data_IF_343089933448
#
_entry.id   IF_343089933448
#
_cell.length_a   1.000
_cell.length_b   1.000
_cell.length_c   1.000
_cell.angle_alpha   90.00
_cell.angle_beta   90.00
_cell.angle_gamma   90.00
#
_symmetry.space_group_name_H-M   'P 1'
#
loop_
_entity.id
_entity.type
_entity.pdbx_description
1 polymer ?
#
# COMPACT_ATOMS: atom_id res chain seq x y z
N UNK A 1 -24.10 -46.66 -21.65
CA UNK A 1 -23.22 -48.09 -22.72
C UNK A 1 -22.33 -47.25 -23.84
N UNK A 2 -21.12 -47.84 -23.55
CA UNK A 2 -20.25 -48.24 -24.14
C UNK A 2 -19.03 -46.82 -24.02
N UNK A 3 -17.71 -47.20 -23.18
CA UNK A 3 -16.32 -46.99 -23.16
C UNK A 3 -15.65 -47.23 -23.94
N UNK A 4 -14.08 -47.24 -23.73
CA UNK A 4 -13.49 -46.01 -24.43
C UNK A 4 -11.60 -46.66 -25.14
N UNK A 5 -11.25 -45.85 -25.80
CA UNK A 5 -10.22 -46.27 -26.12
C UNK A 5 -9.33 -44.89 -25.98
N UNK A 6 -7.99 -45.98 -25.36
CA UNK A 6 -6.40 -45.41 -25.26
C UNK A 6 -5.77 -46.01 -26.60
N UNK A 7 -5.33 -44.80 -27.26
CA UNK A 7 -3.61 -45.08 -27.50
C UNK A 7 -2.28 -44.69 -27.17
N UNK A 8 -1.65 -45.05 -26.62
CA UNK A 8 -0.16 -44.36 -26.52
C UNK A 8 0.47 -45.10 -27.61
N UNK A 9 1.66 -44.21 -27.90
CA UNK A 9 2.39 -44.29 -28.95
C UNK A 9 3.86 -43.16 -28.60
N UNK A 10 4.80 -43.78 -27.73
CA UNK A 10 6.47 -43.37 -27.84
C UNK A 10 6.90 -43.18 -29.28
N UNK A 11 8.40 -42.78 -29.25
CA UNK A 11 9.60 -42.95 -29.94
C UNK A 11 10.03 -41.74 -30.74
N UNK A 12 10.83 -40.89 -30.34
CA UNK A 12 12.31 -41.10 -29.74
C UNK A 12 13.43 -40.02 -30.99
N UNK A 13 13.91 -39.09 -29.91
CA UNK A 13 15.51 -38.87 -30.53
C UNK A 13 16.09 -38.65 -32.11
N UNK A 14 16.08 -37.20 -32.31
CA UNK A 14 17.09 -36.92 -33.24
C UNK A 14 17.91 -35.64 -32.84
N UNK A 15 18.78 -35.82 -32.76
CA UNK A 15 20.24 -35.05 -32.53
C UNK A 15 20.76 -34.15 -33.53
N UNK A 16 21.32 -32.83 -33.88
CA UNK A 16 22.18 -32.20 -34.29
C UNK A 16 21.45 -31.62 -35.46
N UNK A 17 22.45 -29.97 -35.93
CA UNK A 17 23.58 -29.28 -35.35
C UNK A 17 23.12 -27.78 -36.12
N UNK A 18 24.12 -26.98 -35.55
CA UNK A 18 24.17 -25.73 -36.35
C UNK A 18 23.76 -24.98 -37.29
N UNK A 19 23.74 -23.87 -36.94
CA UNK A 19 24.02 -22.92 -37.79
C UNK A 19 23.70 -21.56 -37.26
N UNK A 20 24.86 -20.42 -37.58
CA UNK A 20 24.63 -18.92 -37.47
C UNK A 20 24.08 -18.29 -38.02
N UNK A 21 23.44 -17.37 -37.40
CA UNK A 21 23.13 -16.00 -38.05
C UNK A 21 21.87 -14.57 -37.66
N UNK A 22 22.87 -13.74 -36.91
CA UNK A 22 22.08 -12.25 -37.04
C UNK A 22 20.92 -11.96 -36.41
N UNK A 23 21.14 -11.22 -35.24
CA UNK A 23 20.93 -10.22 -34.72
C UNK A 23 19.16 -10.02 -35.17
N UNK A 24 18.33 -9.99 -33.68
CA UNK A 24 17.83 -8.93 -33.37
C UNK A 24 17.23 -8.36 -31.71
N UNK A 25 18.12 -8.16 -31.43
CA UNK A 25 18.54 -7.71 -30.01
C UNK A 25 16.53 -7.15 -29.35
N UNK A 26 15.69 -7.69 -29.13
CA UNK A 26 14.61 -7.60 -27.91
C UNK A 26 15.11 -7.19 -27.09
N UNK A 27 15.16 -6.38 -25.63
CA UNK A 27 15.77 -6.96 -24.30
C UNK A 27 14.57 -7.47 -24.08
N UNK A 28 14.24 -9.10 -23.48
CA UNK A 28 14.03 -9.79 -22.99
C UNK A 28 13.55 -9.46 -21.44
N UNK A 29 11.98 -9.00 -21.02
CA UNK A 29 11.89 -8.92 -19.72
C UNK A 29 12.71 -9.80 -18.96
N UNK A 30 13.93 -9.92 -18.19
CA UNK A 30 14.39 -10.86 -17.39
C UNK A 30 13.67 -11.05 -16.04
N UNK A 31 13.08 -12.54 -16.35
CA UNK A 31 12.53 -12.84 -14.93
C UNK A 31 14.00 -12.80 -14.20
N UNK A 32 13.60 -11.83 -12.72
CA UNK A 32 14.05 -12.12 -11.99
C UNK A 32 14.03 -13.46 -11.19
N UNK A 33 14.22 -14.58 -11.66
CA UNK A 33 13.92 -15.24 -10.26
C UNK A 33 14.93 -14.77 -8.98
N UNK A 34 14.25 -14.03 -8.17
CA UNK A 34 14.61 -14.06 -6.32
C UNK A 34 15.55 -15.51 -6.57
N UNK A 35 16.51 -15.94 -6.04
CA UNK A 35 17.09 -17.26 -5.48
C UNK A 35 16.06 -17.53 -4.23
N UNK A 36 15.97 -19.06 -4.52
CA UNK A 36 14.93 -19.81 -3.80
C UNK A 36 14.98 -19.48 -2.01
N UNK A 37 14.16 -19.10 -1.45
CA UNK A 37 14.55 -18.81 -0.12
C UNK A 37 15.68 -19.30 0.81
N UNK A 38 16.62 -18.55 1.09
CA UNK A 38 17.48 -18.73 2.32
C UNK A 38 17.11 -18.16 3.47
N UNK A 39 16.15 -17.48 3.71
CA UNK A 39 16.07 -16.70 4.92
C UNK A 39 15.43 -17.55 5.88
N UNK A 40 15.45 -17.81 7.24
CA UNK A 40 15.54 -18.21 8.24
C UNK A 40 14.09 -17.45 9.09
N UNK A 41 13.18 -17.02 8.47
CA UNK A 41 11.78 -15.49 8.95
C UNK A 41 11.21 -16.25 9.99
N UNK A 42 11.31 -17.75 10.50
CA UNK A 42 10.43 -17.94 11.72
C UNK A 42 9.13 -17.51 11.58
N UNK A 43 8.35 -17.79 10.55
CA UNK A 43 7.14 -17.62 11.10
C UNK A 43 6.11 -17.47 12.04
N UNK A 44 5.03 -16.91 12.50
CA UNK A 44 4.35 -16.95 13.67
C UNK A 44 3.33 -18.57 13.52
N UNK A 45 3.02 -18.84 11.96
CA UNK A 45 2.02 -20.01 11.08
C UNK A 45 3.24 -20.53 10.23
N UNK A 46 3.47 -22.26 10.87
CA UNK A 46 4.50 -23.04 9.95
C UNK A 46 4.27 -22.85 8.72
N UNK A 47 5.22 -22.21 7.50
CA UNK A 47 5.12 -22.73 6.18
C UNK A 47 3.98 -21.15 5.46
N UNK A 48 3.63 -20.33 6.69
CA UNK A 48 3.04 -18.95 5.76
C UNK A 48 3.74 -17.63 6.68
N UNK A 49 3.45 -16.69 5.84
CA UNK A 49 3.73 -15.65 6.06
C UNK A 49 2.29 -14.86 6.37
N UNK A 50 1.96 -14.62 7.64
CA UNK A 50 0.96 -13.99 8.11
C UNK A 50 1.30 -12.73 8.26
N UNK A 51 0.51 -11.72 7.11
CA UNK A 51 0.34 -9.93 7.38
C UNK A 51 -0.81 -9.72 7.51
N UNK A 52 -0.52 -8.89 8.31
CA UNK A 52 -2.04 -7.79 8.79
C UNK A 52 -1.89 -6.85 7.73
N UNK A 53 -3.17 -6.16 7.12
CA UNK A 53 -3.75 -4.99 6.47
C UNK A 53 -5.01 -3.72 7.19
N UNK A 54 -5.20 -3.02 6.94
CA UNK A 54 -6.88 -2.56 7.04
C UNK A 54 -6.93 -2.15 5.70
N UNK A 55 -7.91 -2.67 5.21
CA UNK A 55 -8.73 -2.18 3.85
C UNK A 55 -9.86 -1.47 4.26
N UNK A 56 -10.12 -0.50 3.06
CA UNK A 56 -9.48 -0.29 1.40
C UNK A 56 -8.37 0.08 1.64
N UNK A 57 -7.19 -0.22 1.04
CA UNK A 57 -5.81 0.07 0.39
C UNK A 57 -5.36 0.31 -0.96
N UNK A 58 -6.68 1.46 -1.65
CA UNK A 58 -5.95 1.87 -3.17
C UNK A 58 -4.96 2.20 -3.60
N UNK A 59 -4.20 1.16 -4.27
CA UNK A 59 -2.90 1.22 -4.85
C UNK A 59 -2.37 0.66 -4.15
N UNK A 60 -1.98 0.20 -2.94
CA UNK A 60 -1.16 -1.11 -1.87
C UNK A 60 -2.01 -2.15 -1.71
N UNK A 61 -3.50 -2.32 -1.47
CA UNK A 61 -4.12 -3.81 -1.51
C UNK A 61 -5.34 -3.59 -2.15
N UNK A 62 -5.24 -3.89 -3.46
CA UNK A 62 -6.36 -3.57 -4.47
C UNK A 62 -6.08 -2.78 -5.29
N UNK A 63 -6.44 -2.71 -6.78
CA UNK A 63 -5.75 -1.55 -7.79
C UNK A 63 -7.12 -1.61 -8.53
N UNK A 64 -7.88 -2.35 -8.67
CA UNK A 64 -9.62 -2.12 -9.19
C UNK A 64 -10.53 -1.71 -7.77
N UNK A 65 -12.13 -1.48 -8.12
CA UNK A 65 -13.13 -1.50 -7.59
C UNK A 65 -13.42 -2.93 -7.04
N UNK A 66 -13.18 -3.92 -7.96
CA UNK A 66 -13.72 -5.06 -7.61
C UNK A 66 -12.78 -5.76 -6.25
N UNK A 67 -11.36 -5.15 -6.05
CA UNK A 67 -10.07 -5.75 -5.14
C UNK A 67 -10.34 -4.99 -3.82
N UNK A 68 -11.82 -4.61 -3.77
CA UNK A 68 -12.35 -3.59 -2.17
C UNK A 68 -12.80 -4.93 -1.06
N UNK A 69 -12.98 -5.92 -1.67
CA UNK A 69 -13.56 -6.92 -0.74
C UNK A 69 -12.14 -8.03 -1.01
N UNK A 70 -11.85 -8.65 0.48
CA UNK A 70 -10.43 -9.15 0.65
C UNK A 70 -10.21 -10.17 0.10
N UNK A 71 -11.49 -11.04 -0.40
CA UNK A 71 -11.21 -12.43 -1.12
C UNK A 71 -10.52 -12.03 -2.83
N UNK A 72 -10.60 -11.09 -2.91
CA UNK A 72 -10.73 -10.41 -4.20
C UNK A 72 -9.16 -9.89 -4.28
N UNK A 73 -8.48 -9.44 -3.39
CA UNK A 73 -7.65 -9.24 -3.64
C UNK A 73 -6.78 -9.47 -4.05
N UNK A 74 -5.76 -8.95 -5.50
CA UNK A 74 -4.59 -10.19 -6.24
C UNK A 74 -4.18 -8.80 -6.61
N UNK A 75 -3.70 -7.84 -6.46
CA UNK A 75 -2.71 -6.79 -6.64
C UNK A 75 -2.32 -5.59 -5.71
N UNK A 76 -1.38 -5.02 -5.99
CA UNK A 76 -1.18 -3.89 -4.93
C UNK A 76 0.57 -3.90 -4.77
N UNK A 77 0.94 -2.28 -4.26
CA UNK A 77 2.32 -2.13 -4.36
C UNK A 77 2.66 -3.34 -2.72
N UNK A 78 1.72 -2.69 -1.57
CA UNK A 78 1.72 -3.78 -0.42
C UNK A 78 2.10 -5.18 -0.44
N UNK A 79 0.32 -6.09 -1.00
CA UNK A 79 0.38 -6.87 -1.20
C UNK A 79 1.33 -7.65 -2.35
N UNK A 80 2.24 -7.04 -3.52
CA UNK A 80 3.03 -7.47 -4.15
C UNK A 80 3.95 -7.75 -3.40
N UNK A 81 4.56 -6.74 -2.60
CA UNK A 81 5.81 -6.64 -1.71
C UNK A 81 5.82 -7.70 -0.45
N UNK A 82 4.59 -7.73 -0.13
CA UNK A 82 4.30 -9.04 1.08
C UNK A 82 4.70 -10.21 0.06
N UNK A 83 3.88 -10.85 -0.91
CA UNK A 83 4.60 -11.88 -1.45
C UNK A 83 5.99 -12.45 -1.81
N UNK A 84 6.49 -11.13 -2.55
CA UNK A 84 7.85 -11.41 -2.48
C UNK A 84 8.57 -11.55 -0.89
N UNK A 85 8.39 -11.02 0.06
CA UNK A 85 8.66 -11.42 1.46
C UNK A 85 8.62 -12.90 1.79
N UNK A 86 7.68 -13.32 1.31
CA UNK A 86 7.17 -14.71 1.54
C UNK A 86 8.06 -15.54 0.70
N UNK A 87 7.97 -15.25 -0.56
CA UNK A 87 9.09 -15.84 -1.50
C UNK A 87 10.88 -15.79 -0.83
N UNK A 88 11.05 -14.83 -0.84
CA UNK A 88 12.38 -14.78 0.05
C UNK A 88 12.74 -15.79 0.98
N UNK A 89 11.36 -16.54 1.64
CA UNK A 89 11.54 -16.88 3.20
C UNK A 89 10.61 -18.12 3.09
N UNK A 90 10.10 -18.47 1.86
CA UNK A 90 9.82 -20.02 1.30
C UNK A 90 8.68 -20.21 1.61
N UNK A 91 7.72 -19.14 2.02
CA UNK A 91 6.59 -18.91 2.99
C UNK A 91 5.62 -18.68 1.55
N UNK A 92 4.27 -19.03 1.74
CA UNK A 92 2.86 -18.70 1.30
C UNK A 92 2.36 -17.38 1.94
N UNK A 93 1.77 -16.49 1.50
CA UNK A 93 1.23 -15.40 2.25
C UNK A 93 0.24 -15.39 2.27
N UNK A 94 -0.44 -15.43 3.35
CA UNK A 94 -1.77 -14.46 3.65
C UNK A 94 -1.91 -13.70 4.55
N UNK A 95 -3.12 -13.14 4.45
CA UNK A 95 -2.99 -11.87 5.20
C UNK A 95 -4.47 -11.59 5.64
N UNK A 96 -4.58 -11.02 6.87
CA UNK A 96 -6.13 -10.20 7.94
C UNK A 96 -6.46 -8.80 7.56
N UNK A 97 -7.77 -8.63 7.48
CA UNK A 97 -7.87 -7.64 7.63
C UNK A 97 -8.63 -6.81 9.15
N UNK A 98 -7.89 -5.89 9.30
CA UNK A 98 -7.97 -5.11 10.56
C UNK A 98 -8.45 -3.94 10.61
N UNK A 99 -8.68 -3.04 12.27
CA UNK A 99 -8.71 -2.00 11.92
C UNK A 99 -7.59 -0.81 12.16
N UNK A 100 -7.73 -0.04 11.44
CA UNK A 100 -6.56 0.80 11.54
C UNK A 100 -5.83 1.32 12.43
N UNK A 101 -6.68 1.94 13.22
CA UNK A 101 -6.60 1.93 15.06
C UNK A 101 -5.83 0.94 15.91
N UNK A 102 -6.42 -0.72 15.58
CA UNK A 102 -5.95 -1.05 16.52
C UNK A 102 -4.77 -1.39 15.96
N UNK A 103 -3.90 -1.63 14.68
CA UNK A 103 -3.20 -1.45 14.75
C UNK A 103 -1.59 -1.15 14.78
N UNK A 104 -2.06 0.90 14.89
CA UNK A 104 -1.45 1.68 14.63
C UNK A 104 -1.21 2.05 16.28
N UNK A 105 -2.22 1.28 17.22
CA UNK A 105 -2.14 1.33 18.74
C UNK A 105 -1.17 0.06 19.31
N UNK A 106 -0.72 -0.53 18.31
CA UNK A 106 -0.21 -1.67 18.88
C UNK A 106 -1.31 -2.85 19.55
N UNK A 107 -2.44 -2.82 19.22
CA UNK A 107 -3.41 -3.56 19.80
C UNK A 107 -3.92 -4.97 19.07
N UNK A 108 -3.12 -5.19 18.29
CA UNK A 108 -3.20 -6.74 17.45
C UNK A 108 -2.04 -7.68 18.27
N UNK A 109 -2.78 -8.41 18.68
CA UNK A 109 -1.78 -9.89 19.39
C UNK A 109 -0.30 -10.22 18.81
N UNK A 110 0.72 -9.91 18.55
CA UNK A 110 2.33 -9.45 17.83
C UNK A 110 2.39 -11.54 17.79
N UNK A 111 1.85 -12.34 18.28
CA UNK A 111 2.14 -13.67 18.40
C UNK A 111 0.84 -14.24 16.86
N UNK A 112 0.25 -13.35 16.78
CA UNK A 112 -0.72 -13.72 15.14
C UNK A 112 -0.54 -13.26 14.31
N UNK A 113 0.88 -12.96 13.91
CA UNK A 113 1.04 -12.25 12.83
C UNK A 113 2.92 -12.19 12.28
N UNK A 114 3.38 -11.74 11.66
CA UNK A 114 4.37 -12.03 11.21
C UNK A 114 4.88 -10.35 10.87
N UNK A 115 4.43 -9.38 9.90
CA UNK A 115 4.51 -8.10 10.09
C UNK A 115 3.11 -7.74 9.40
N UNK A 116 3.15 -6.69 9.91
CA UNK A 116 1.68 -4.77 8.88
C UNK A 116 1.99 -4.42 8.03
N UNK A 117 1.69 -4.52 6.94
CA UNK A 117 1.84 -3.47 5.92
C UNK A 117 0.12 -2.51 5.62
N UNK A 118 0.17 -1.55 6.11
CA UNK A 118 -0.97 -0.84 5.84
C UNK A 118 -0.86 0.82 5.92
N UNK A 119 -0.08 1.53 4.99
CA UNK A 119 0.24 2.10 4.66
C UNK A 119 0.66 3.25 5.89
N UNK A 120 1.31 2.70 6.88
CA UNK A 120 1.16 3.38 7.98
C UNK A 120 3.04 4.31 8.19
N UNK A 121 2.61 5.45 8.03
CA UNK A 121 3.71 6.16 8.49
C UNK A 121 4.59 6.13 9.79
N UNK A 122 5.83 6.08 9.69
CA UNK A 122 6.57 6.30 10.65
C UNK A 122 6.73 7.20 11.79
N UNK A 123 6.19 6.89 12.45
CA UNK A 123 6.12 8.33 13.77
C UNK A 123 6.66 7.74 15.35
N UNK A 124 6.90 9.03 15.85
CA UNK A 124 8.13 8.40 17.18
C UNK A 124 6.44 8.49 18.47
N UNK A 125 5.34 8.66 18.62
CA UNK A 125 4.00 8.39 19.20
C UNK A 125 4.28 6.67 19.03
N UNK A 126 3.88 6.63 17.61
CA UNK A 126 3.50 4.74 17.51
C UNK A 126 4.88 3.71 17.02
N UNK A 127 6.04 4.37 17.48
CA UNK A 127 7.25 3.84 17.82
C UNK A 127 7.01 3.42 19.31
N UNK A 128 6.40 4.26 19.96
CA UNK A 128 6.52 3.51 21.67
C UNK A 128 5.83 2.17 22.03
N UNK A 129 5.09 1.87 20.89
CA UNK A 129 3.95 0.23 20.92
C UNK A 129 4.32 -0.44 20.30
N UNK A 130 4.90 -0.11 19.01
CA UNK A 130 5.19 -1.07 17.99
C UNK A 130 6.53 -0.61 17.40
N UNK A 131 7.36 -1.75 16.76
CA UNK A 131 8.35 -1.31 16.33
C UNK A 131 8.59 -1.26 14.49
N UNK A 132 9.09 -0.27 13.77
CA UNK A 132 8.93 -0.10 12.63
C UNK A 132 10.00 -0.78 11.95
N UNK A 133 9.85 -0.87 10.69
CA UNK A 133 10.90 -1.14 9.56
C UNK A 133 12.10 0.17 9.22
N UNK A 134 12.91 -0.13 8.25
CA UNK A 134 13.31 0.96 7.42
C UNK A 134 12.12 1.60 6.41
N UNK A 135 12.14 3.12 6.65
CA UNK A 135 10.90 3.47 5.29
C UNK A 135 11.17 2.82 4.21
N UNK A 136 10.01 2.18 3.18
CA UNK A 136 9.95 2.21 1.93
C UNK A 136 9.45 2.90 0.90
N UNK A 137 8.50 3.63 1.48
CA UNK A 137 7.67 4.74 0.54
C UNK A 137 7.60 5.98 1.07
N UNK A 138 7.69 7.26 0.44
CA UNK A 138 7.52 8.61 0.80
C UNK A 138 5.85 8.89 0.47
N UNK A 139 5.45 9.56 1.42
CA UNK A 139 4.04 10.16 1.09
C UNK A 139 3.72 12.05 1.56
N UNK A 140 2.88 12.14 0.92
CA UNK A 140 2.89 13.82 1.16
C UNK A 140 1.45 13.43 1.72
N UNK A 141 0.65 14.46 2.39
CA UNK A 141 -1.07 14.32 2.37
C UNK A 141 -1.41 15.15 1.41
N UNK A 142 -2.68 14.91 0.58
CA UNK A 142 -4.04 14.86 -0.47
C UNK A 142 -4.74 15.02 -0.14
N UNK A 143 -5.81 16.08 -0.85
CA UNK A 143 -7.50 16.24 -0.94
C UNK A 143 -7.94 15.90 -1.80
N UNK A 144 -8.62 14.59 -1.69
CA UNK A 144 -9.47 14.20 -3.04
C UNK A 144 -11.12 14.59 -2.53
N UNK A 145 -11.37 15.26 -4.01
CA UNK A 145 -12.31 15.84 -3.95
C UNK A 145 -13.48 15.36 -5.09
N UNK A 146 -14.89 15.52 -5.17
CA UNK A 146 -15.79 14.92 -6.43
C UNK A 146 -15.04 16.17 -7.55
N UNK A 147 -14.99 15.55 -8.39
CA UNK A 147 -14.91 16.30 -10.15
C UNK A 147 -15.81 17.80 -10.07
N UNK A 148 -14.71 18.85 -10.06
CA UNK A 148 -15.46 20.14 -10.05
C UNK A 148 -15.25 20.90 -8.90
N UNK A 149 -15.03 20.50 -8.11
CA UNK A 149 -14.33 21.25 -6.71
C UNK A 149 -12.88 21.97 -6.79
N UNK A 150 -12.58 22.92 -6.62
CA UNK A 150 -11.21 23.76 -7.08
C UNK A 150 -10.69 24.56 -5.78
N UNK A 151 -9.33 23.80 -5.66
CA UNK A 151 -9.04 24.57 -4.46
C UNK A 151 -7.56 24.94 -4.60
N UNK A 152 -7.57 26.08 -4.51
CA UNK A 152 -6.38 27.01 -5.08
C UNK A 152 -4.96 27.35 -3.80
N UNK A 153 -5.84 27.66 -2.35
CA UNK A 153 -5.57 28.05 -1.56
C UNK A 153 -6.12 27.46 0.08
N UNK A 154 -5.01 26.77 0.78
CA UNK A 154 -5.29 26.73 2.42
C UNK A 154 -7.08 27.13 2.60
N UNK A 155 -7.14 28.49 2.49
CA UNK A 155 -8.37 28.92 2.60
C UNK A 155 -9.49 28.48 1.47
N UNK A 156 -8.90 28.08 1.26
CA UNK A 156 -9.86 27.30 -0.02
C UNK A 156 -10.40 25.74 0.92
N UNK A 157 -9.42 25.25 1.45
CA UNK A 157 -9.23 23.98 2.17
C UNK A 157 -10.36 23.96 3.49
N UNK A 158 -9.78 25.11 4.33
CA UNK A 158 -10.85 25.46 5.22
C UNK A 158 -12.35 25.65 5.47
N UNK A 159 -13.05 26.04 4.06
CA UNK A 159 -14.29 26.51 3.50
C UNK A 159 -14.93 25.19 3.66
N UNK A 160 -14.43 24.05 3.04
CA UNK A 160 -15.19 22.64 3.12
C UNK A 160 -15.15 21.60 4.21
N UNK A 161 -16.36 21.02 4.16
CA UNK A 161 -16.36 20.06 5.49
C UNK A 161 -15.23 19.00 5.16
N UNK A 162 -14.02 18.55 5.60
CA UNK A 162 -13.21 17.41 5.34
C UNK A 162 -13.65 16.20 6.11
N UNK A 163 -13.43 14.82 5.53
CA UNK A 163 -13.17 13.76 5.98
C UNK A 163 -12.01 12.88 6.10
N UNK A 164 -11.76 12.80 7.28
CA UNK A 164 -10.28 12.14 7.73
C UNK A 164 -10.72 10.72 8.50
N UNK A 165 -9.54 9.98 7.99
CA UNK A 165 -9.64 8.55 9.00
C UNK A 165 -8.71 8.53 10.10
N UNK A 166 -9.86 8.20 11.66
CA UNK A 166 -9.36 8.14 12.65
C UNK A 166 -7.94 6.97 13.12
N UNK A 167 -7.02 7.99 13.71
CA UNK A 167 -6.18 7.44 14.10
C UNK A 167 -4.78 7.84 12.92
N UNK A 168 -5.14 8.67 11.84
CA UNK A 168 -3.95 8.95 10.61
C UNK A 168 -3.31 10.12 11.19
N UNK A 169 -2.47 9.92 10.46
CA UNK A 169 -1.78 11.67 10.78
C UNK A 169 -2.31 12.59 9.82
N UNK A 170 -3.47 12.35 8.81
CA UNK A 170 -4.43 13.31 8.44
C UNK A 170 -4.99 13.72 9.14
N UNK A 171 -5.75 13.14 10.32
CA UNK A 171 -6.45 13.30 11.21
C UNK A 171 -5.81 14.24 12.19
N UNK A 172 -4.67 13.69 12.54
CA UNK A 172 -3.54 14.48 13.76
C UNK A 172 -3.64 16.10 13.02
N UNK A 173 -3.39 16.15 11.71
CA UNK A 173 -2.50 17.20 11.22
C UNK A 173 -4.32 18.15 11.48
N UNK A 174 -5.43 18.06 11.25
CA UNK A 174 -6.09 18.76 11.22
C UNK A 174 -7.19 19.22 12.54
N UNK A 175 -6.69 18.14 13.63
CA UNK A 175 -7.70 18.10 14.34
C UNK A 175 -6.59 18.50 15.74
N UNK A 176 -5.72 18.31 15.74
CA UNK A 176 -5.00 18.15 16.91
C UNK A 176 -4.46 19.84 17.64
N UNK A 177 -4.61 20.50 17.03
CA UNK A 177 -4.19 21.87 16.94
C UNK A 177 -2.06 22.13 17.61
N UNK A 178 -2.09 20.78 17.22
CA UNK A 178 -0.24 20.81 17.71
C UNK A 178 0.47 21.66 16.46
N UNK A 179 0.31 21.07 15.03
CA UNK A 179 0.51 21.25 14.11
C UNK A 179 0.56 23.05 13.20
N UNK A 180 1.11 23.89 13.84
CA UNK A 180 0.75 25.13 13.19
C UNK A 180 0.04 25.34 11.74
N UNK A 181 -1.08 26.27 11.70
CA UNK A 181 -1.70 26.18 9.98
C UNK A 181 -2.56 25.41 10.08
N UNK A 182 -2.42 23.97 10.26
CA UNK A 182 -3.10 23.18 9.49
C UNK A 182 -4.36 22.75 10.39
N UNK A 183 -5.00 23.63 11.61
CA UNK A 183 -6.50 22.84 12.38
C UNK A 183 -7.40 23.75 11.26
N UNK A 184 -8.01 22.97 11.16
CA UNK A 184 -9.81 22.61 10.40
C UNK A 184 -10.92 22.97 11.54
N UNK A 185 -11.59 23.83 11.29
CA UNK A 185 -12.61 24.35 11.93
C UNK A 185 -14.33 23.14 11.27
N UNK A 186 -13.99 22.45 10.65
CA UNK A 186 -14.84 21.26 9.79
C UNK A 186 -14.57 20.02 9.25
N UNK A 187 -14.01 19.05 10.39
CA UNK A 187 -13.80 18.14 10.02
C UNK A 187 -14.16 16.74 10.50
N UNK A 188 -14.88 15.57 9.49
CA UNK A 188 -15.44 14.64 10.01
C UNK A 188 -14.83 13.13 9.80
N UNK A 189 -14.30 12.87 11.48
CA UNK A 189 -13.38 11.73 11.79
C UNK A 189 -14.27 10.38 11.14
N UNK A 190 -13.92 9.74 10.79
CA UNK A 190 -14.54 8.03 10.11
C UNK A 190 -13.49 6.91 10.58
N UNK A 191 -14.25 5.52 11.18
CA UNK A 191 -13.32 4.83 11.46
C UNK A 191 -12.76 4.08 10.42
N UNK A 192 -12.86 4.30 9.01
CA UNK A 192 -12.27 3.19 7.87
C UNK A 192 -12.20 4.08 6.71
N UNK A 193 -11.16 4.15 5.63
CA UNK A 193 -11.45 5.14 4.49
C UNK A 193 -12.67 4.82 3.82
N UNK A 194 -13.42 3.29 3.60
CA UNK A 194 -14.45 3.02 2.19
C UNK A 194 -15.60 4.24 3.20
N UNK A 195 -15.95 4.17 4.67
CA UNK A 195 -16.82 5.03 5.46
C UNK A 195 -16.70 6.64 4.69
N UNK A 196 -15.17 7.11 4.89
CA UNK A 196 -14.94 8.27 4.39
C UNK A 196 -14.97 8.52 3.15
N UNK A 197 -14.83 7.80 2.11
CA UNK A 197 -15.34 7.91 0.45
C UNK A 197 -16.54 7.85 0.55
N UNK A 198 -17.11 6.91 1.05
CA UNK A 198 -18.80 6.90 1.09
C UNK A 198 -19.82 8.56 1.56
N UNK A 199 -18.88 9.12 2.21
CA UNK A 199 -19.43 10.74 2.84
C UNK A 199 -19.07 11.28 1.94
N UNK A 200 -18.14 10.93 1.40
CA UNK A 200 -18.22 12.48 0.02
C UNK A 200 -18.83 11.75 -1.46
N UNK A 201 -18.89 10.62 -1.49
CA UNK A 201 -19.82 10.29 -2.74
C UNK A 201 -21.52 10.74 -2.27
N UNK A 202 -21.87 10.53 -0.95
CA UNK A 202 -22.93 11.08 -0.54
C UNK A 202 -23.14 12.59 -0.22
N UNK A 203 -21.80 13.52 -0.32
CA UNK A 203 -22.16 14.73 -0.32
C UNK A 203 -22.18 15.30 1.32
N UNK A 204 -21.54 14.54 1.95
CA UNK A 204 -22.10 14.80 3.70
C UNK A 204 -20.57 15.37 4.16
N UNK A 205 -19.52 14.96 2.81
CA UNK A 205 -18.01 16.15 2.84
C UNK A 205 -17.71 16.78 1.87
N UNK A 206 -17.17 17.57 1.60
CA UNK A 206 -16.93 17.89 0.29
C UNK A 206 -15.25 17.66 -0.15
N UNK A 207 -14.21 16.96 0.76
CA UNK A 207 -13.25 16.11 0.29
C UNK A 207 -12.85 15.21 1.47
N UNK A 208 -11.96 14.11 1.32
CA UNK A 208 -11.17 13.79 2.08
C UNK A 208 -9.51 13.61 1.75
N UNK A 209 -9.43 14.23 3.25
CA UNK A 209 -7.96 13.92 3.36
C UNK A 209 -6.95 13.15 3.92
N UNK A 210 -5.85 12.41 2.79
CA UNK A 210 -5.44 11.28 3.24
C UNK A 210 -3.61 11.27 2.52
N UNK A 211 -3.02 10.44 3.00
CA UNK A 211 -1.45 10.70 2.07
C UNK A 211 -2.36 10.71 0.12
N UNK A 212 -1.29 11.29 -0.40
CA UNK A 212 -1.64 11.83 -2.04
C UNK A 212 -1.80 9.94 -2.57
N UNK A 213 -1.26 9.38 -2.69
CA UNK A 213 -0.61 7.85 -3.25
C UNK A 213 -2.03 7.16 -2.44
N UNK A 214 -2.64 7.15 -1.68
CA UNK A 214 -3.63 6.52 -1.41
C UNK A 214 -4.95 7.38 -2.15
N UNK A 215 -5.14 8.57 -2.04
CA UNK A 215 -5.99 9.56 -3.00
C UNK A 215 -6.25 9.48 -3.99
N UNK A 216 -4.44 8.83 -5.17
CA UNK A 216 -4.70 8.59 -6.24
C UNK A 216 -5.59 7.54 -6.91
N UNK A 217 -5.24 6.37 -5.77
CA UNK A 217 -5.86 5.32 -5.73
C UNK A 217 -7.28 5.37 -6.03
N UNK A 218 -7.74 5.94 -4.98
CA UNK A 218 -9.08 6.19 -4.99
C UNK A 218 -10.00 7.01 -6.35
N UNK A 219 -9.16 8.21 -6.37
CA UNK A 219 -9.66 8.76 -7.89
C UNK A 219 -9.46 7.85 -9.17
N UNK A 220 -8.47 6.68 -9.39
CA UNK A 220 -8.39 6.04 -10.08
C UNK A 220 -9.28 4.72 -10.93
N UNK A 221 -9.86 4.57 -9.11
CA UNK A 221 -11.15 3.77 -9.42
C UNK A 221 -12.59 4.36 -9.29
N UNK A 222 -12.84 5.51 -9.48
CA UNK A 222 -13.84 6.54 -9.31
C UNK A 222 -14.78 6.72 -10.46
N UNK A 223 -14.10 5.85 -11.65
CA UNK A 223 -14.39 6.29 -12.91
C UNK A 223 -14.27 7.59 -13.38
N UNK A 224 -13.27 8.30 -12.90
CA UNK A 224 -13.36 9.89 -13.05
C UNK A 224 -14.54 10.72 -12.54
N UNK A 225 -14.74 9.92 -11.23
CA UNK A 225 -16.27 11.09 -10.75
C UNK A 225 -15.52 11.70 -9.49
N UNK A 226 -14.17 11.60 -8.66
CA UNK A 226 -13.23 12.38 -7.96
C UNK A 226 -11.56 12.27 -8.57
N UNK A 227 -11.35 13.45 -8.28
CA UNK A 227 -9.80 13.84 -8.35
C UNK A 227 -9.34 14.73 -7.61
N UNK A 228 -7.92 14.47 -7.22
CA UNK A 228 -6.55 14.79 -6.47
C UNK A 228 -6.25 16.51 -6.73
N UNK A 229 -7.07 17.12 -6.05
CA UNK A 229 -6.93 18.70 -6.33
C UNK A 229 -5.90 19.65 -5.44
N UNK A 230 -5.22 18.74 -4.30
CA UNK A 230 -3.92 19.41 -3.95
C UNK A 230 -3.17 18.49 -2.69
N UNK A 231 -1.76 19.03 -3.09
CA UNK A 231 -1.50 18.06 -1.99
C UNK A 231 -0.41 18.88 -1.05
N UNK A 232 -0.25 18.75 -0.01
CA UNK A 232 0.49 19.16 1.26
C UNK A 232 1.52 18.96 1.48
N UNK A 233 2.70 19.13 1.64
CA UNK A 233 4.00 19.10 2.00
C UNK A 233 3.97 18.74 3.53
N UNK A 234 4.29 17.27 4.12
CA UNK A 234 4.38 16.48 5.20
C UNK A 234 5.96 15.46 5.05
N UNK A 235 6.08 14.81 3.85
CA UNK A 235 7.24 14.26 4.14
C UNK A 235 7.62 13.01 4.96
N UNK A 236 6.10 12.41 4.80
CA UNK A 236 6.08 11.07 5.98
C UNK A 236 6.56 9.96 5.12
N UNK A 237 7.04 9.08 5.59
CA UNK A 237 7.36 7.71 5.14
C UNK A 237 6.60 6.63 5.92
N UNK A 238 6.43 5.54 4.89
CA UNK A 238 5.52 4.25 5.50
C UNK A 238 6.55 3.39 6.14
N UNK A 239 6.58 2.45 7.31
CA UNK A 239 7.29 1.49 7.47
C UNK A 239 6.22 0.44 7.47
N UNK A 240 7.22 -0.80 7.51
CA UNK A 240 6.50 -2.63 7.92
C UNK A 240 6.24 -2.14 9.60
N UNK A 241 4.84 -2.63 10.39
CA UNK A 241 5.19 -2.82 11.35
C UNK A 241 5.28 -4.02 11.81
N UNK A 242 6.52 -4.30 13.42
CA UNK A 242 6.04 -5.20 14.12
C UNK A 242 5.57 -5.26 15.53
N UNK A 243 5.36 -6.37 15.68
CA UNK A 243 4.78 -5.81 17.40
C UNK A 243 6.48 -5.67 18.32
N UNK A 244 5.95 -5.23 19.72
CA UNK A 244 6.62 -4.39 19.97
C UNK A 244 8.14 -5.36 21.00
N UNK A 245 9.14 -5.65 20.67
CA UNK A 245 10.50 -6.38 20.78
C UNK A 245 10.22 -7.72 20.50
N UNK A 246 9.77 -7.98 20.05
CA UNK A 246 9.40 -9.56 19.55
C UNK A 246 10.17 -10.19 18.48
N UNK A 247 11.13 -9.34 17.93
CA UNK A 247 12.71 -9.61 17.51
C UNK A 247 12.32 -10.00 15.59
N UNK A 248 11.32 -9.46 15.91
CA UNK A 248 10.57 -10.02 14.08
C UNK A 248 11.15 -8.98 12.86
N UNK A 249 11.06 -7.66 13.80
CA UNK A 249 12.23 -6.63 13.30
C UNK A 249 13.81 -6.71 12.58
N UNK A 250 14.24 -7.38 13.52
CA UNK A 250 15.65 -8.20 12.91
C UNK A 250 15.43 -9.02 11.76
N UNK A 251 14.44 -9.54 11.69
CA UNK A 251 14.82 -10.93 10.41
C UNK A 251 13.81 -10.25 8.90
N UNK A 252 12.77 -9.50 9.28
CA UNK A 252 12.42 -9.09 8.10
C UNK A 252 12.81 -7.59 7.64
N UNK A 253 13.45 -6.57 8.54
CA UNK A 253 14.28 -5.33 8.06
C UNK A 253 14.99 -5.46 6.67
N UNK A 254 16.36 -6.52 7.20
CA UNK A 254 16.95 -6.20 5.68
C UNK A 254 16.86 -7.28 4.71
N UNK A 255 15.56 -7.99 5.01
CA UNK A 255 14.37 -8.45 3.37
C UNK A 255 13.53 -7.30 2.86
N UNK A 256 13.23 -6.75 3.70
CA UNK A 256 12.46 -5.03 3.11
C UNK A 256 13.48 -4.20 2.66
N UNK A 257 14.79 -3.63 3.79
CA UNK A 257 16.03 -3.21 2.50
C UNK A 257 16.54 -4.12 1.73
N UNK A 258 16.29 -4.80 1.62
CA UNK A 258 16.95 -5.68 0.32
C UNK A 258 16.20 -5.16 -0.77
N UNK A 259 14.80 -5.21 -0.79
CA UNK A 259 13.90 -5.00 -1.46
C UNK A 259 14.00 -3.44 -2.38
N UNK A 260 14.39 -2.63 -1.36
CA UNK A 260 14.53 -1.13 -1.69
C UNK A 260 15.84 -0.87 -2.58
N UNK A 261 17.04 -1.38 -2.15
CA UNK A 261 18.20 -1.46 -2.57
C UNK A 261 18.54 -2.33 -3.84
N UNK A 262 17.91 -3.05 -4.26
CA UNK A 262 17.77 -3.65 -5.55
C UNK A 262 16.50 -3.07 -6.77
N UNK A 263 16.07 -2.03 -6.01
CA UNK A 263 14.80 -1.02 -6.81
C UNK A 263 13.23 -2.18 -7.16
N UNK A 264 13.02 -3.21 -6.34
CA UNK A 264 12.25 -3.69 -6.28
C UNK A 264 11.02 -2.79 -5.80
N UNK A 265 11.20 -2.32 -4.90
CA UNK A 265 9.36 -1.59 -4.38
C UNK A 265 9.65 -0.34 -5.46
N UNK A 266 10.35 0.34 -6.20
CA UNK A 266 10.55 1.45 -7.12
C UNK A 266 10.05 0.77 -8.10
N UNK A 267 10.36 -0.20 -8.59
CA UNK A 267 9.18 -0.90 -10.07
C UNK A 267 7.83 -1.28 -9.48
N UNK A 268 7.27 -2.02 -8.04
CA UNK A 268 6.25 -2.00 -7.61
C UNK A 268 5.32 -0.41 -7.29
N UNK A 269 6.08 0.78 -7.37
CA UNK A 269 5.24 1.87 -7.17
C UNK A 269 5.09 2.05 -8.62
N UNK A 270 5.98 2.13 -9.51
CA UNK A 270 6.01 2.47 -10.89
C UNK A 270 4.79 1.74 -11.74
N UNK A 271 4.55 0.21 -11.47
CA UNK A 271 3.53 -0.49 -11.46
C UNK A 271 2.32 -0.31 -11.18
N UNK A 272 2.07 0.19 -10.09
CA UNK A 272 0.43 0.36 -9.20
C UNK A 272 0.06 1.83 -9.22
N UNK A 273 0.93 2.40 -8.83
CA UNK A 273 0.56 4.01 -8.39
C UNK A 273 -0.67 4.74 -9.79
N UNK A 274 -1.55 4.57 -9.61
CA UNK A 274 -3.12 5.00 -9.68
C UNK A 274 -3.23 6.44 -10.74
N UNK A 275 -2.01 7.28 -10.34
CA UNK A 275 -1.48 8.46 -10.64
C UNK A 275 -0.17 8.71 -10.26
N UNK A 276 0.29 10.24 -11.28
CA UNK A 276 1.32 10.11 -10.98
C UNK A 276 1.44 11.95 -10.08
N UNK A 277 1.80 11.38 -8.43
CA UNK A 277 1.64 12.94 -7.69
C UNK A 277 2.63 13.70 -7.85
N UNK A 278 3.57 13.97 -8.39
CA UNK A 278 3.80 15.61 -9.66
C UNK A 278 3.33 16.23 -10.18
N UNK A 279 2.12 15.46 -10.66
CA UNK A 279 0.81 16.52 -11.62
C UNK A 279 -0.03 16.73 -10.61
N UNK A 280 -0.33 16.85 -9.05
CA UNK A 280 -1.08 16.92 -8.47
C UNK A 280 -0.37 18.83 -7.90
N UNK A 281 -1.19 19.95 -7.72
CA UNK A 281 -0.43 20.88 -7.12
C UNK A 281 -0.51 20.88 -5.80
N UNK A 282 1.09 21.24 -5.18
CA UNK A 282 1.18 21.68 -3.90
C UNK A 282 0.47 22.99 -2.88
N UNK A 283 -0.25 22.94 -2.16
CA UNK A 283 -0.68 24.13 -1.63
C UNK A 283 0.11 24.17 -0.44
N UNK A 284 0.73 25.37 0.42
CA UNK A 284 1.47 26.19 1.11
C UNK A 284 0.22 25.67 2.19
N UNK A 285 0.31 25.11 3.43
CA UNK A 285 -0.06 25.24 4.81
C UNK A 285 0.72 26.86 5.68
N UNK A 286 -0.02 27.79 5.58
CA UNK A 286 0.42 28.68 6.46
C UNK A 286 0.79 28.37 7.75
N UNK A 287 2.34 28.45 7.97
CA UNK A 287 3.08 28.57 9.03
C UNK A 287 2.94 30.04 10.16
N UNK A 288 1.91 29.78 11.21
CA UNK A 288 1.55 30.36 12.24
C UNK A 288 2.95 32.07 12.26
#
# INVERSE_FOLDING_TARGET
>A
MKTPRLIAALIAVGLLATACGDDDNEPAAGDTVAPAGTNDCKPVKPGVLSVVTSLPGPNFWGTTQAEVDPDEISSGIEFDMANMIAQLCGLEMEFTNEGFEAIVAGQIDPTSYDLVLSQVTIGEDRAKVVDFSVGYFTSDQGLLVNKGTTVASWDDVKALAVGVQASTTAEFYVTSGEVAGWTLDNVKSYPDLASAYAALNAGQVDGVLIDTPINLGQAAQSDGKQEVVAQFKTGEEYGAIFGKGNGKKAIYDPIIQGLIDDGTINALIAKYLGGDPSTVPFVDVPTA
#
